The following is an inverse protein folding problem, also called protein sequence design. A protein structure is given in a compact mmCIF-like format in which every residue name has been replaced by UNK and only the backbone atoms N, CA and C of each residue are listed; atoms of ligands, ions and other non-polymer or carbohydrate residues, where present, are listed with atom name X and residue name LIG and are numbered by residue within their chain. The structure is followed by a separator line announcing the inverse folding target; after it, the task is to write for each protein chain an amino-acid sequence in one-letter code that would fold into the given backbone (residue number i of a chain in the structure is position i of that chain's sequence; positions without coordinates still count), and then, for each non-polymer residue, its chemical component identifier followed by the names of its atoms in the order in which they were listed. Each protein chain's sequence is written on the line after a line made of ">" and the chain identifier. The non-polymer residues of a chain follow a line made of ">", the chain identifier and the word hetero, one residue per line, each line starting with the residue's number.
data_IF_618330446928
#
_entry.id   IF_618330446928
#
_cell.length_a   1.000
_cell.length_b   1.000
_cell.length_c   1.000
_cell.angle_alpha   90.00
_cell.angle_beta   90.00
_cell.angle_gamma   90.00
#
_symmetry.space_group_name_H-M   'P 1'
#
loop_
_entity.id
_entity.type
_entity.pdbx_description
1 polymer ?
#
# COMPACT_ATOMS: atom_id res chain seq x y z
N UNK A 1 -9.99 4.75 -19.46
CA UNK A 1 -11.78 3.86 -19.81
C UNK A 1 -12.74 4.13 -20.10
N UNK A 2 -13.18 5.77 -19.98
CA UNK A 2 -14.18 6.36 -20.17
C UNK A 2 -14.29 7.57 -21.27
N UNK A 3 -13.92 6.91 -22.42
CA UNK A 3 -14.06 8.25 -23.64
C UNK A 3 -15.27 8.30 -23.88
N UNK A 4 -15.98 9.28 -22.95
CA UNK A 4 -17.43 9.50 -23.74
C UNK A 4 -17.39 10.95 -23.99
N UNK A 5 -17.04 10.73 -25.77
CA UNK A 5 -17.17 12.18 -26.15
C UNK A 5 -18.36 12.54 -26.59
N UNK A 6 -18.66 13.46 -26.82
CA UNK A 6 -19.87 14.29 -27.83
C UNK A 6 -21.08 13.35 -28.54
N UNK A 7 -19.87 12.97 -29.81
CA UNK A 7 -20.95 11.81 -30.62
C UNK A 7 -21.08 10.43 -30.07
N UNK A 8 -20.80 10.11 -28.89
CA UNK A 8 -21.44 8.99 -28.13
C UNK A 8 -22.35 9.47 -27.02
N UNK A 9 -22.48 10.26 -26.77
CA UNK A 9 -23.84 10.87 -25.85
C UNK A 9 -24.67 11.50 -26.77
N UNK A 10 -24.29 11.65 -28.03
CA UNK A 10 -26.16 12.11 -29.44
C UNK A 10 -26.21 10.51 -29.95
N UNK A 11 -25.43 9.64 -29.74
CA UNK A 11 -26.55 8.13 -29.91
C UNK A 11 -26.85 7.46 -28.68
N UNK A 12 -26.29 7.63 -27.31
CA UNK A 12 -26.99 7.48 -26.13
C UNK A 12 -28.53 8.15 -26.39
N UNK A 13 -28.34 9.76 -26.91
CA UNK A 13 -29.71 10.54 -26.58
C UNK A 13 -30.86 10.10 -27.44
N UNK A 14 -30.31 9.43 -28.62
CA UNK A 14 -31.03 9.27 -29.81
C UNK A 14 -31.31 7.45 -29.64
N UNK A 15 -30.93 6.29 -28.88
CA UNK A 15 -31.34 5.69 -28.35
C UNK A 15 -32.51 5.21 -27.30
N UNK A 16 -31.91 6.27 -26.09
CA UNK A 16 -33.12 6.59 -24.71
C UNK A 16 -34.08 7.39 -25.74
N UNK A 17 -34.61 8.29 -26.68
CA UNK A 17 -35.44 8.26 -27.37
C UNK A 17 -36.27 7.18 -28.15
N UNK A 18 -35.68 6.58 -28.43
CA UNK A 18 -36.26 5.65 -29.40
C UNK A 18 -36.60 4.49 -28.42
N UNK A 19 -36.01 4.50 -27.04
CA UNK A 19 -36.74 2.85 -26.33
C UNK A 19 -37.37 3.66 -25.41
N UNK A 20 -37.23 5.06 -24.78
CA UNK A 20 -38.10 5.80 -23.41
C UNK A 20 -39.25 6.34 -24.13
N UNK A 21 -39.35 6.87 -25.50
CA UNK A 21 -39.88 7.97 -26.01
C UNK A 21 -39.63 9.16 -25.71
N UNK A 22 -39.45 9.97 -27.10
CA UNK A 22 -39.55 11.51 -26.93
C UNK A 22 -40.18 11.94 -25.89
N UNK A 23 -41.36 11.92 -25.53
CA UNK A 23 -42.21 12.59 -24.81
C UNK A 23 -42.17 12.31 -23.05
N UNK A 24 -41.35 10.80 -23.14
CA UNK A 24 -41.24 10.33 -21.89
C UNK A 24 -39.91 10.53 -20.70
N UNK A 25 -39.15 11.08 -22.14
CA UNK A 25 -37.70 11.22 -21.49
C UNK A 25 -37.46 12.60 -20.92
N UNK A 26 -37.96 13.66 -21.17
CA UNK A 26 -38.08 14.69 -20.24
C UNK A 26 -38.83 14.45 -18.75
N UNK A 27 -39.97 13.58 -18.77
CA UNK A 27 -40.63 13.29 -17.84
C UNK A 27 -39.58 13.16 -16.85
N UNK A 28 -39.07 11.70 -16.94
CA UNK A 28 -38.25 10.56 -16.10
C UNK A 28 -37.05 11.89 -15.68
N UNK A 29 -36.24 12.31 -16.75
CA UNK A 29 -35.28 13.40 -16.57
C UNK A 29 -35.38 14.43 -15.43
N UNK A 30 -36.82 15.53 -15.24
CA UNK A 30 -37.38 16.06 -14.61
C UNK A 30 -37.50 15.39 -13.05
N UNK A 31 -37.77 14.10 -13.04
CA UNK A 31 -38.32 13.56 -12.19
C UNK A 31 -36.69 13.27 -11.32
N UNK A 32 -35.55 12.35 -11.82
CA UNK A 32 -34.54 12.36 -11.65
C UNK A 32 -34.04 13.13 -10.89
N UNK A 33 -33.85 14.31 -11.77
CA UNK A 33 -32.96 15.96 -11.41
C UNK A 33 -34.14 16.26 -10.03
N UNK A 34 -35.45 15.85 -10.10
CA UNK A 34 -36.03 16.49 -8.45
C UNK A 34 -35.46 15.34 -7.52
N UNK A 35 -35.29 14.44 -7.31
CA UNK A 35 -35.01 13.12 -6.69
C UNK A 35 -33.23 13.64 -6.21
N UNK A 36 -32.86 13.87 -7.25
CA UNK A 36 -31.25 14.51 -7.49
C UNK A 36 -30.77 16.31 -6.15
N UNK A 37 -31.83 16.98 -7.12
CA UNK A 37 -31.62 18.34 -6.31
C UNK A 37 -32.29 18.19 -4.86
N UNK A 38 -33.32 17.74 -5.08
CA UNK A 38 -33.66 17.22 -3.20
C UNK A 38 -32.55 16.40 -2.37
N UNK A 39 -31.95 16.03 -2.50
CA UNK A 39 -30.56 14.85 -2.44
C UNK A 39 -29.54 15.75 -2.01
N UNK A 40 -29.30 16.68 -2.72
CA UNK A 40 -28.07 17.38 -3.07
C UNK A 40 -28.11 18.72 -1.62
N UNK A 41 -29.92 19.07 -1.62
CA UNK A 41 -30.49 20.32 -1.00
C UNK A 41 -30.31 19.63 0.17
N UNK A 42 -30.86 18.39 0.84
CA UNK A 42 -30.70 17.50 2.23
C UNK A 42 -29.07 17.58 2.68
N UNK A 43 -28.01 17.08 1.82
CA UNK A 43 -26.62 16.83 1.76
C UNK A 43 -26.06 18.16 2.39
N UNK A 44 -26.59 19.70 1.81
CA UNK A 44 -26.06 20.88 1.63
C UNK A 44 -26.80 21.52 3.21
N UNK A 45 -27.85 20.94 3.54
CA UNK A 45 -28.49 21.19 4.88
C UNK A 45 -27.72 21.08 5.94
N UNK A 46 -27.61 19.71 5.55
CA UNK A 46 -26.78 18.46 7.03
C UNK A 46 -25.54 19.44 6.84
N UNK A 47 -24.93 19.78 5.89
CA UNK A 47 -23.60 19.94 5.88
C UNK A 47 -23.54 21.07 6.38
N UNK A 48 -24.84 22.21 6.55
CA UNK A 48 -24.44 23.93 7.01
C UNK A 48 -25.11 23.29 8.45
N UNK A 49 -25.97 22.32 8.95
CA UNK A 49 -26.04 22.16 10.32
C UNK A 49 -24.79 21.38 11.12
N UNK A 50 -24.03 20.55 10.28
CA UNK A 50 -23.07 19.94 10.89
C UNK A 50 -21.75 21.31 10.78
N UNK A 51 -21.79 22.13 10.04
CA UNK A 51 -20.63 23.00 9.50
C UNK A 51 -20.80 24.65 10.89
N UNK A 52 -21.64 24.83 11.22
CA UNK A 52 -22.50 25.35 12.19
C UNK A 52 -22.06 24.50 13.97
N UNK A 53 -22.33 23.35 14.03
CA UNK A 53 -21.79 22.91 15.28
C UNK A 53 -20.67 21.69 15.68
N UNK A 54 -19.85 21.94 14.03
CA UNK A 54 -18.45 21.55 14.00
C UNK A 54 -17.38 22.98 14.22
N UNK A 55 -17.53 23.60 15.30
CA UNK A 55 -16.85 24.51 16.02
C UNK A 55 -15.46 23.51 15.40
N UNK A 56 -14.17 24.21 15.08
CA UNK A 56 -12.79 23.57 14.80
C UNK A 56 -12.17 22.43 14.92
N UNK A 57 -12.92 21.98 16.72
CA UNK A 57 -12.33 20.90 17.68
C UNK A 57 -12.53 19.88 16.92
N UNK A 58 -13.91 19.13 16.73
CA UNK A 58 -13.60 17.83 16.75
C UNK A 58 -12.72 17.33 15.23
N UNK A 59 -12.67 18.10 13.88
CA UNK A 59 -11.53 18.47 13.01
C UNK A 59 -10.14 18.07 13.13
N UNK A 60 -10.02 18.44 13.92
CA UNK A 60 -8.41 18.61 14.79
C UNK A 60 -8.60 17.40 15.67
N UNK A 61 -9.32 17.00 16.44
CA UNK A 61 -9.22 15.62 17.38
C UNK A 61 -9.08 14.23 16.33
N UNK A 62 -9.98 14.50 15.35
CA UNK A 62 -9.78 13.33 14.35
C UNK A 62 -8.67 13.32 13.50
N UNK A 63 -8.37 14.57 13.28
CA UNK A 63 -6.58 14.17 12.72
C UNK A 63 -5.57 14.20 13.47
N UNK A 64 -5.28 14.91 15.13
CA UNK A 64 -4.77 14.24 16.08
C UNK A 64 -4.11 12.76 16.20
N UNK A 65 -5.85 12.47 16.60
CA UNK A 65 -5.74 10.87 16.72
C UNK A 65 -5.01 9.64 15.33
N UNK A 66 -5.53 9.94 14.02
CA UNK A 66 -5.06 9.55 13.01
C UNK A 66 -3.59 9.90 13.19
N UNK A 67 -3.26 11.16 13.23
CA UNK A 67 -1.54 11.71 13.57
C UNK A 67 -0.86 10.34 14.44
N UNK A 68 -1.18 10.66 15.61
CA UNK A 68 -1.18 9.97 17.28
C UNK A 68 -0.76 8.21 16.26
N UNK A 69 -2.05 7.68 16.21
CA UNK A 69 -2.04 6.35 15.23
C UNK A 69 -0.77 5.92 14.50
N UNK A 70 -0.79 6.78 13.77
CA UNK A 70 0.12 6.65 12.37
C UNK A 70 1.77 6.78 12.98
N UNK A 71 1.94 7.76 14.24
CA UNK A 71 3.44 7.67 14.61
C UNK A 71 3.35 6.34 15.62
N UNK A 72 2.68 5.75 16.68
CA UNK A 72 2.74 4.78 17.06
C UNK A 72 2.95 3.59 16.65
N UNK A 73 2.46 3.21 15.54
CA UNK A 73 2.23 2.44 14.19
C UNK A 73 4.17 2.68 13.68
N UNK A 74 4.64 3.65 12.89
CA UNK A 74 6.06 4.03 12.37
C UNK A 74 6.58 3.59 13.63
N UNK A 75 6.55 3.83 15.51
CA UNK A 75 7.84 3.61 16.11
C UNK A 75 7.43 1.88 16.09
N UNK A 76 6.39 1.07 16.22
CA UNK A 76 6.61 -0.13 16.64
C UNK A 76 6.82 -0.65 15.25
N UNK A 77 7.03 -0.31 13.96
CA UNK A 77 7.42 -1.09 12.87
C UNK A 77 8.95 -0.94 12.27
N UNK A 78 9.06 0.48 12.98
CA UNK A 78 10.68 0.78 13.28
C UNK A 78 11.47 -0.57 14.58
N UNK A 79 10.87 -0.69 15.40
CA UNK A 79 11.13 -1.36 16.87
C UNK A 79 11.00 -2.98 15.98
N UNK A 80 10.14 -3.27 15.44
CA UNK A 80 10.27 -4.73 15.68
C UNK A 80 11.48 -4.70 13.83
N UNK A 81 11.39 -3.66 12.95
CA UNK A 81 12.52 -4.40 12.14
C UNK A 81 14.19 -3.80 12.68
N UNK A 82 14.30 -2.94 13.91
CA UNK A 82 15.61 -2.54 13.98
C UNK A 82 16.00 -4.12 15.18
N UNK A 83 15.29 -4.76 15.83
CA UNK A 83 15.20 -5.95 16.42
C UNK A 83 15.47 -7.06 15.27
N UNK A 84 14.24 -7.27 14.29
CA UNK A 84 14.99 -8.08 13.19
C UNK A 84 16.19 -7.62 13.01
N UNK A 85 16.92 -6.83 12.37
CA UNK A 85 18.05 -6.49 12.08
C UNK A 85 19.03 -6.78 12.68
N UNK A 86 18.81 -6.96 14.05
CA UNK A 86 19.78 -7.03 15.08
C UNK A 86 19.81 -8.46 14.99
N UNK A 87 18.88 -9.65 15.23
CA UNK A 87 18.91 -10.90 15.07
C UNK A 87 19.36 -11.35 13.77
N UNK A 88 19.20 -10.74 12.90
CA UNK A 88 19.99 -11.28 11.46
C UNK A 88 21.41 -10.72 11.25
N UNK A 89 21.71 -9.19 11.84
CA UNK A 89 23.33 -9.28 11.37
C UNK A 89 23.92 -10.23 12.58
N UNK A 90 23.37 -10.65 13.89
CA UNK A 90 23.91 -11.20 14.84
C UNK A 90 24.91 -12.56 14.14
N UNK A 91 23.70 -13.20 13.34
CA UNK A 91 24.11 -14.71 12.85
C UNK A 91 25.43 -14.29 11.63
N UNK A 92 25.04 -13.50 11.10
CA UNK A 92 26.07 -12.96 9.43
C UNK A 92 27.37 -13.08 9.97
N UNK A 93 27.83 -12.19 10.69
CA UNK A 93 28.98 -11.85 11.95
C UNK A 93 29.82 -13.13 12.03
N UNK A 94 28.73 -14.19 12.84
CA UNK A 94 29.46 -15.02 13.62
C UNK A 94 29.81 -16.32 12.09
N UNK A 95 28.77 -16.23 11.40
CA UNK A 95 29.71 -17.23 10.34
C UNK A 95 30.20 -16.61 9.86
N UNK A 96 30.27 -14.92 9.04
CA UNK A 96 31.73 -14.98 8.64
C UNK A 96 32.85 -15.39 9.16
N UNK A 97 33.08 -15.11 10.76
CA UNK A 97 34.02 -15.15 11.69
C UNK A 97 34.48 -16.76 11.83
N UNK A 98 33.39 -17.46 11.80
CA UNK A 98 33.47 -18.76 11.75
C UNK A 98 34.19 -19.33 10.34
N UNK A 99 33.56 -18.68 9.45
CA UNK A 99 34.18 -19.42 8.01
C UNK A 99 35.86 -18.75 7.70
N UNK A 100 36.27 -17.41 8.27
CA UNK A 100 37.20 -17.05 8.40
C UNK A 100 38.22 -17.73 9.32
N UNK A 101 37.59 -18.23 10.10
CA UNK A 101 38.65 -19.20 11.62
C UNK A 101 38.41 -20.43 10.93
N UNK A 102 37.69 -21.31 10.34
CA UNK A 102 37.32 -22.68 9.44
C UNK A 102 38.50 -22.53 8.10
N UNK A 103 39.41 -21.41 7.76
CA UNK A 103 40.11 -21.30 6.23
C UNK A 103 41.26 -20.85 6.90
N UNK A 104 41.38 -20.72 8.37
CA UNK A 104 42.87 -20.50 9.11
C UNK A 104 43.46 -21.91 9.52
N UNK A 105 42.13 -22.46 9.86
CA UNK A 105 42.71 -23.76 10.68
C UNK A 105 43.13 -24.59 9.07
N UNK A 106 42.26 -24.78 7.83
CA UNK A 106 42.70 -25.47 7.32
C UNK A 106 44.39 -25.18 6.41
N UNK A 107 44.67 -24.30 6.89
CA UNK A 107 45.81 -23.74 6.44
C UNK A 107 47.10 -24.06 7.16
N UNK A 108 47.00 -24.71 8.06
CA UNK A 108 48.01 -24.77 9.16
C UNK A 108 48.29 -25.88 9.62
N UNK A 109 47.66 -26.77 9.15
CA UNK A 109 47.77 -28.35 8.75
C UNK A 109 48.44 -28.25 7.54
N UNK A 110 49.80 -28.58 7.07
CA UNK A 110 50.52 -29.70 6.62
C UNK A 110 51.92 -29.48 6.32
N UNK A 111 52.52 -29.74 7.84
CA UNK A 111 53.56 -30.19 7.86
C UNK A 111 54.24 -31.63 7.48
N UNK A 112 54.77 -32.60 6.51
CA UNK A 112 55.40 -33.58 6.36
C UNK A 112 55.54 -34.76 6.58
N UNK A 113 54.99 -36.12 6.00
CA UNK A 113 55.08 -36.92 5.71
C UNK A 113 55.90 -36.94 4.29
N UNK A 114 57.14 -36.65 4.60
CA UNK A 114 58.19 -37.35 3.55
C UNK A 114 58.70 -38.34 4.47
N UNK A 115 58.83 -39.61 3.45
CA UNK A 115 59.80 -40.96 3.70
C UNK A 115 59.23 -41.74 4.42
N UNK A 116 58.60 -42.96 3.17
CA UNK A 116 59.03 -44.03 3.50
C UNK A 116 58.65 -44.64 1.87
N UNK A 117 60.05 -44.31 1.15
CA UNK A 117 60.41 -45.51 1.20
C UNK A 117 60.38 -46.53 -0.24
N UNK A 118 61.23 -46.62 -1.25
CA UNK A 118 61.52 -47.75 -2.17
C UNK A 118 60.29 -48.47 -3.01
N UNK A 119 60.22 -48.38 -4.14
CA UNK A 119 61.11 -49.19 -5.25
C UNK A 119 60.86 -48.58 -6.90
N UNK A 120 62.10 -48.63 -7.63
CA UNK A 120 62.13 -48.76 -8.64
C UNK A 120 61.39 -50.02 -9.91
N UNK A 121 61.30 -49.51 -11.08
CA UNK A 121 61.15 -50.16 -12.27
C UNK A 121 60.18 -51.26 -12.34
N UNK A 122 59.56 -50.77 -13.44
CA UNK A 122 59.18 -51.62 -14.64
C UNK A 122 59.01 -50.92 -15.96
#
# INVERSE_FOLDING_TARGET
>A
MFDIGFSELIVIAIVALVVIGPERLPKVARTLGHLLGRAQRYVNDVKSDINREIQLDELKKLQSQVTESARSLESSVRQEFDAARSVVETPVQSVAAEVESAASVVSSETPLLSETMNKPVA
#
